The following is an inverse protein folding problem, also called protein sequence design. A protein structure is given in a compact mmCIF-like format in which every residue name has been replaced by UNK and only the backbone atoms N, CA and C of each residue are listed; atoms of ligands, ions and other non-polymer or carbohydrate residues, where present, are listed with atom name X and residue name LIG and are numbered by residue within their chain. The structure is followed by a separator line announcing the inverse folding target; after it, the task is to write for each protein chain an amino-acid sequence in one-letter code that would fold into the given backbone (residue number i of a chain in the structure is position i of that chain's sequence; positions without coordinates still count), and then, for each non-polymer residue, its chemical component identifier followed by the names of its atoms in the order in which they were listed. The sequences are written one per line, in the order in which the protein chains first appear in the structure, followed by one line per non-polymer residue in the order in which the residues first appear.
data_IF_357850826980
#
_entry.id   IF_357850826980
#
_cell.length_a   1.000
_cell.length_b   1.000
_cell.length_c   1.000
_cell.angle_alpha   90.00
_cell.angle_beta   90.00
_cell.angle_gamma   90.00
#
_symmetry.space_group_name_H-M   'P 1'
#
loop_
_entity.id
_entity.type
_entity.pdbx_description
1 polymer ?
#
# COMPACT_ATOMS: atom_id res chain seq x y z
N UNK A 1 40.83 -5.59 34.13
CA UNK A 1 39.72 -6.39 33.97
C UNK A 1 38.78 -6.05 34.06
N UNK A 2 38.42 -4.57 33.00
CA UNK A 2 36.61 -4.21 33.48
C UNK A 2 35.88 -4.50 31.97
N UNK A 3 36.83 -4.64 30.88
CA UNK A 3 36.28 -4.21 29.31
C UNK A 3 35.44 -5.82 28.92
N UNK A 4 35.57 -6.66 29.71
CA UNK A 4 35.48 -8.55 29.38
C UNK A 4 33.77 -8.09 29.59
N UNK A 5 33.59 -7.33 30.97
CA UNK A 5 32.25 -7.28 31.42
C UNK A 5 30.90 -6.41 30.55
N UNK A 6 31.99 -5.44 29.59
CA UNK A 6 30.63 -4.34 28.72
C UNK A 6 30.48 -5.02 27.91
N UNK A 7 31.38 -5.72 27.50
CA UNK A 7 31.33 -6.55 25.72
C UNK A 7 30.44 -7.67 25.94
N UNK A 8 30.19 -8.45 27.41
CA UNK A 8 29.12 -9.31 27.63
C UNK A 8 27.99 -8.55 28.01
N UNK A 9 27.92 -7.45 28.85
CA UNK A 9 26.41 -6.94 28.46
C UNK A 9 26.16 -6.29 27.28
N UNK A 10 26.57 -5.91 26.64
CA UNK A 10 26.37 -5.63 24.83
C UNK A 10 26.01 -6.44 24.18
N UNK A 11 26.53 -7.68 24.58
CA UNK A 11 26.44 -9.08 23.96
C UNK A 11 24.36 -9.31 23.86
N UNK A 12 24.50 -9.63 25.70
CA UNK A 12 23.34 -9.74 26.10
C UNK A 12 22.13 -8.94 25.94
N UNK A 13 22.44 -7.34 25.93
CA UNK A 13 21.18 -6.56 25.01
C UNK A 13 20.97 -6.84 23.81
N UNK A 14 22.13 -7.36 22.95
CA UNK A 14 21.87 -7.45 21.51
C UNK A 14 21.36 -8.62 20.87
N UNK A 15 21.52 -9.62 22.23
CA UNK A 15 20.66 -10.91 22.07
C UNK A 15 19.32 -10.75 22.78
N UNK A 16 19.15 -9.45 23.67
CA UNK A 16 17.93 -9.33 24.50
C UNK A 16 17.12 -8.68 23.54
N UNK A 17 17.14 -7.81 22.50
CA UNK A 17 16.40 -7.57 21.04
C UNK A 17 15.78 -8.91 20.60
N UNK A 18 14.93 -9.85 21.45
CA UNK A 18 14.09 -10.21 21.40
C UNK A 18 13.09 -9.21 20.44
N UNK A 19 13.39 -8.85 18.90
CA UNK A 19 11.97 -8.63 18.35
C UNK A 19 11.14 -9.06 18.38
N UNK A 20 9.56 -8.67 19.25
CA UNK A 20 8.86 -8.98 19.54
C UNK A 20 7.99 -9.48 18.43
N UNK A 21 8.14 -10.93 17.55
CA UNK A 21 7.46 -11.15 16.50
C UNK A 21 6.36 -10.90 16.68
N UNK A 22 5.61 -10.10 15.49
CA UNK A 22 4.13 -9.47 15.67
C UNK A 22 3.47 -10.60 15.64
N UNK A 23 2.81 -11.45 16.84
CA UNK A 23 1.98 -12.84 16.51
C UNK A 23 0.69 -11.79 15.59
N UNK A 24 0.64 -13.12 14.60
CA UNK A 24 -0.73 -12.94 13.51
C UNK A 24 -1.77 -13.98 13.66
N UNK A 25 -2.88 -13.60 13.98
CA UNK A 25 -4.00 -14.74 13.78
C UNK A 25 -4.28 -14.86 12.05
N UNK A 26 -3.78 -16.16 11.33
CA UNK A 26 -4.01 -16.17 10.53
C UNK A 26 -5.82 -17.24 10.01
N UNK A 27 -6.68 -16.76 9.50
CA UNK A 27 -8.01 -17.51 9.58
C UNK A 27 -7.92 -17.96 8.14
N UNK A 28 -8.43 -19.31 8.05
CA UNK A 28 -8.73 -20.50 6.66
C UNK A 28 -10.09 -20.32 6.50
N UNK A 29 -9.95 -20.48 4.97
CA UNK A 29 -11.28 -20.75 4.18
C UNK A 29 -12.41 -22.16 4.93
N UNK A 30 -11.82 -22.75 5.53
CA UNK A 30 -12.59 -23.47 6.32
C UNK A 30 -12.80 -23.04 7.61
N UNK A 31 -12.86 -22.04 8.17
CA UNK A 31 -13.29 -21.58 9.37
C UNK A 31 -12.19 -21.70 10.39
N UNK A 32 -11.02 -22.34 10.67
CA UNK A 32 -9.99 -23.06 11.53
C UNK A 32 -9.25 -21.22 11.27
N UNK A 33 -8.31 -21.34 12.76
CA UNK A 33 -7.37 -20.19 12.85
C UNK A 33 -6.19 -20.79 13.01
N UNK A 34 -5.05 -20.16 12.76
CA UNK A 34 -3.64 -20.41 13.34
C UNK A 34 -3.07 -19.14 13.69
N UNK A 35 -3.10 -18.86 15.41
CA UNK A 35 -2.22 -17.94 16.19
C UNK A 35 -0.85 -18.23 16.13
N UNK A 36 0.02 -17.68 15.27
CA UNK A 36 1.30 -17.61 15.35
C UNK A 36 1.99 -16.55 14.22
N UNK A 37 3.59 -16.39 14.62
CA UNK A 37 4.79 -15.80 13.62
C UNK A 37 4.33 -16.37 12.44
N UNK A 38 4.73 -15.66 11.50
CA UNK A 38 4.91 -15.81 9.87
C UNK A 38 6.32 -15.85 9.66
N UNK A 39 6.99 -16.84 9.07
CA UNK A 39 8.52 -16.63 9.21
C UNK A 39 8.54 -16.65 7.47
N UNK A 40 7.47 -16.99 6.46
CA UNK A 40 7.86 -16.92 4.95
C UNK A 40 7.08 -16.76 4.51
N UNK A 41 6.60 -15.86 3.35
CA UNK A 41 5.39 -16.64 2.34
C UNK A 41 5.68 -16.51 1.02
N UNK A 42 5.83 -17.37 0.13
CA UNK A 42 6.08 -17.21 -1.27
C UNK A 42 4.68 -17.67 -2.21
N UNK A 43 4.50 -16.54 -3.46
CA UNK A 43 4.19 -17.29 -4.13
C UNK A 43 4.78 -18.07 -4.94
N UNK A 44 6.21 -18.61 -5.21
CA UNK A 44 7.02 -19.27 -5.76
C UNK A 44 6.62 -20.85 -4.99
N UNK A 45 6.40 -21.02 -3.85
CA UNK A 45 6.22 -22.21 -2.92
C UNK A 45 4.79 -21.98 -3.32
N UNK A 46 3.99 -21.43 -3.13
CA UNK A 46 2.72 -21.16 -2.68
C UNK A 46 2.45 -20.93 -1.56
N UNK A 47 3.11 -21.29 -0.24
CA UNK A 47 2.68 -21.41 1.01
C UNK A 47 3.14 -20.36 2.04
N UNK A 48 2.49 -20.34 3.01
CA UNK A 48 2.81 -19.44 4.13
C UNK A 48 3.01 -20.10 5.68
N UNK A 49 4.34 -20.07 5.80
CA UNK A 49 4.90 -20.42 6.41
C UNK A 49 4.97 -20.39 8.29
N UNK A 50 5.29 -20.58 9.07
CA UNK A 50 4.77 -20.02 10.30
C UNK A 50 5.81 -20.81 11.41
N UNK A 51 6.09 -20.03 12.48
CA UNK A 51 7.40 -20.39 13.47
C UNK A 51 7.28 -21.95 13.93
N UNK A 52 5.84 -21.77 14.66
CA UNK A 52 5.82 -23.12 15.49
C UNK A 52 4.73 -23.93 14.78
N UNK A 53 4.37 -23.39 14.06
CA UNK A 53 2.69 -24.37 13.07
C UNK A 53 2.95 -25.05 11.87
N UNK A 54 2.21 -26.16 11.21
CA UNK A 54 2.53 -26.49 10.23
C UNK A 54 2.59 -25.40 9.05
N UNK A 55 3.34 -25.24 7.96
CA UNK A 55 3.09 -24.56 6.89
C UNK A 55 1.77 -24.49 5.66
N UNK A 56 0.65 -23.74 5.25
CA UNK A 56 -0.13 -23.65 4.95
C UNK A 56 0.15 -22.95 3.07
N UNK A 57 -1.17 -23.89 2.38
CA UNK A 57 -1.08 -23.45 1.44
C UNK A 57 -1.60 -21.86 1.01
N UNK A 58 -1.49 -21.28 0.68
CA UNK A 58 -2.15 -19.74 0.40
C UNK A 58 -3.52 -19.52 -0.01
N UNK A 59 -3.62 -20.31 -1.00
CA UNK A 59 -4.99 -20.49 -1.33
C UNK A 59 -6.15 -20.97 -0.41
N UNK A 60 -5.44 -21.87 0.55
CA UNK A 60 -6.43 -21.83 1.99
C UNK A 60 -6.93 -21.06 2.99
N UNK A 61 -5.62 -19.87 2.77
CA UNK A 61 -5.63 -18.82 3.85
C UNK A 61 -7.15 -17.65 3.28
N UNK A 62 -7.60 -17.50 4.25
CA UNK A 62 -8.78 -16.08 3.88
C UNK A 62 -8.10 -15.33 4.25
N UNK A 63 -7.43 -15.16 5.37
CA UNK A 63 -6.91 -13.62 6.07
C UNK A 63 -5.84 -13.78 6.87
N UNK A 64 -5.10 -12.78 7.26
CA UNK A 64 -4.00 -12.60 8.36
C UNK A 64 -4.27 -11.52 9.31
N UNK A 65 -4.64 -11.43 10.48
CA UNK A 65 -4.83 -10.14 11.08
C UNK A 65 -3.66 -9.94 12.26
N UNK A 66 -2.79 -9.04 12.25
CA UNK A 66 -2.25 -8.63 12.73
C UNK A 66 -2.37 -7.78 14.34
N UNK A 67 -3.86 -6.66 14.26
CA UNK A 67 -3.69 -6.49 14.92
C UNK A 67 -5.09 -7.02 16.74
N UNK A 68 -4.66 -6.83 17.29
CA UNK A 68 -6.07 -7.35 18.48
C UNK A 68 -7.22 -6.81 18.55
N UNK A 69 -7.76 -5.60 18.02
CA UNK A 69 -8.32 -4.37 18.08
C UNK A 69 -9.51 -5.17 17.51
N UNK A 70 -11.16 -4.91 18.44
CA UNK A 70 -12.32 -4.75 17.96
C UNK A 70 -12.78 -4.52 16.30
N UNK A 71 -12.25 -6.12 15.51
CA UNK A 71 -12.43 -6.54 14.55
C UNK A 71 -13.80 -5.90 13.87
N UNK A 72 -14.11 -5.22 13.02
CA UNK A 72 -15.14 -4.84 12.21
C UNK A 72 -15.36 -4.96 10.84
N UNK A 73 -15.70 -6.27 10.93
CA UNK A 73 -15.34 -7.18 9.43
C UNK A 73 -16.60 -6.56 8.67
N UNK A 74 -17.49 -6.47 8.86
CA UNK A 74 -18.54 -5.86 7.55
C UNK A 74 -18.21 -4.61 7.26
N UNK A 75 -17.57 -3.48 7.88
CA UNK A 75 -17.29 -2.64 7.64
C UNK A 75 -15.91 -2.56 6.40
N UNK A 76 -15.15 -3.58 6.82
CA UNK A 76 -13.88 -4.04 5.78
C UNK A 76 -14.34 -4.54 4.28
N UNK A 77 -15.49 -5.93 4.50
CA UNK A 77 -16.33 -6.63 3.52
C UNK A 77 -16.60 -5.73 2.49
N UNK A 78 -17.02 -4.36 2.77
CA UNK A 78 -17.66 -3.59 1.32
C UNK A 78 -16.46 -3.36 0.70
N UNK A 79 -15.04 -3.50 1.35
CA UNK A 79 -13.90 -2.48 0.42
C UNK A 79 -13.01 -3.27 -0.29
N UNK A 80 -13.05 -5.27 0.23
CA UNK A 80 -12.79 -5.76 -0.31
C UNK A 80 -12.34 -5.35 -1.60
N UNK A 81 -11.55 -5.93 -2.87
CA UNK A 81 -11.14 -6.32 -3.87
C UNK A 81 -11.67 -7.56 -3.99
N UNK A 82 -12.32 -7.86 -4.82
CA UNK A 82 -12.67 -9.18 -5.82
C UNK A 82 -11.58 -10.35 -6.22
N UNK A 83 -10.57 -8.82 -6.68
CA UNK A 83 -9.41 -9.42 -7.68
C UNK A 83 -8.01 -9.73 -7.32
N UNK A 84 -7.77 -8.96 -6.16
CA UNK A 84 -6.38 -9.14 -5.44
C UNK A 84 -6.57 -8.64 -4.28
N UNK A 85 -5.34 -9.08 -3.26
CA UNK A 85 -4.99 -9.17 -2.07
C UNK A 85 -5.50 -7.59 -1.73
N UNK A 86 -6.53 -7.85 -0.68
CA UNK A 86 -6.16 -6.06 0.19
C UNK A 86 -6.03 -6.27 1.27
N UNK A 87 -4.84 -5.64 1.79
CA UNK A 87 -4.08 -5.20 2.77
C UNK A 87 -4.44 -3.76 3.49
N UNK A 88 -5.40 -3.89 5.07
CA UNK A 88 -5.77 -2.53 5.70
C UNK A 88 -4.22 -2.82 6.70
N UNK A 89 -4.16 -1.31 6.55
CA UNK A 89 -2.84 -0.64 7.22
C UNK A 89 -2.91 -0.28 8.18
N UNK A 90 -2.30 -0.11 9.39
CA UNK A 90 -3.01 0.73 10.94
C UNK A 90 -3.15 2.03 11.01
N UNK A 91 -3.19 2.74 9.64
CA UNK A 91 -3.18 3.95 9.69
C UNK A 91 -4.39 4.40 9.17
N UNK A 92 -5.49 3.26 9.13
CA UNK A 92 -6.68 3.03 7.99
C UNK A 92 -6.60 3.29 6.02
N UNK A 93 -5.81 2.99 5.96
CA UNK A 93 -5.46 3.13 4.53
C UNK A 93 -6.10 1.42 4.38
N UNK A 94 -6.10 1.38 2.71
CA UNK A 94 -6.39 0.37 1.98
C UNK A 94 -5.50 -0.42 0.75
N UNK A 95 -5.02 -1.38 0.80
CA UNK A 95 -4.12 -1.64 -0.28
C UNK A 95 -4.65 -2.45 -1.03
N UNK A 96 -5.29 -2.34 -2.54
CA UNK A 96 -5.16 -3.52 -3.09
C UNK A 96 -3.91 -3.93 -4.56
N UNK A 97 -3.60 -5.08 -3.72
CA UNK A 97 -2.18 -5.86 -4.62
C UNK A 97 -2.15 -6.90 -4.42
N UNK A 98 -1.29 -7.54 -5.50
CA UNK A 98 -0.61 -9.09 -5.35
C UNK A 98 0.79 -9.31 -4.26
N UNK A 99 -0.04 -9.20 -3.25
CA UNK A 99 1.16 -9.94 -2.75
C UNK A 99 2.27 -11.12 -3.50
N UNK A 100 3.50 -11.34 -3.62
CA UNK A 100 4.64 -12.47 -3.95
C UNK A 100 4.93 -12.60 -2.91
N UNK A 101 5.69 -12.28 -2.04
CA UNK A 101 6.72 -12.67 -1.36
C UNK A 101 6.23 -11.46 -0.04
N UNK A 102 6.99 -12.74 1.30
CA UNK A 102 6.92 -12.12 2.71
C UNK A 102 8.65 -12.43 2.98
N UNK A 103 9.65 -11.52 3.47
CA UNK A 103 10.73 -11.32 4.04
C UNK A 103 10.86 -11.41 5.38
N UNK A 104 10.92 -12.48 6.25
CA UNK A 104 11.13 -12.32 7.79
C UNK A 104 12.42 -11.43 8.08
N UNK A 105 13.18 -11.40 7.29
CA UNK A 105 14.37 -10.60 7.48
C UNK A 105 14.23 -9.33 7.44
N UNK A 106 13.65 -9.09 6.58
CA UNK A 106 12.89 -7.64 6.19
C UNK A 106 11.83 -7.08 7.27
N UNK A 107 11.10 -7.87 7.20
CA UNK A 107 9.85 -7.40 7.81
C UNK A 107 8.94 -7.20 7.06
N UNK A 108 9.01 -7.74 5.38
CA UNK A 108 8.22 -7.16 3.87
C UNK A 108 7.54 -7.72 3.20
N UNK A 109 6.30 -7.47 3.19
CA UNK A 109 5.67 -8.14 2.17
C UNK A 109 5.76 -7.11 0.72
N UNK A 110 5.45 -8.24 -0.09
CA UNK A 110 6.45 -7.71 -1.69
C UNK A 110 5.50 -7.84 -2.46
N UNK A 111 4.98 -7.06 -3.44
CA UNK A 111 3.83 -6.96 -4.30
C UNK A 111 4.40 -7.32 -5.55
N UNK A 112 3.76 -8.10 -6.77
CA UNK A 112 3.95 -8.64 -7.99
C UNK A 112 4.36 -7.24 -8.89
N UNK A 113 3.47 -6.64 -8.73
CA UNK A 113 3.88 -4.48 -9.52
C UNK A 113 5.10 -4.05 -8.91
N UNK A 114 5.76 -4.69 -8.66
CA UNK A 114 6.75 -4.28 -7.27
C UNK A 114 6.56 -3.10 -6.12
N UNK A 115 6.96 -2.55 -5.13
CA UNK A 115 6.80 -2.18 -4.29
C UNK A 115 6.64 -3.42 -2.78
N UNK A 116 6.95 -2.67 -1.93
CA UNK A 116 6.60 -3.76 -0.90
C UNK A 116 6.16 -2.74 0.78
N UNK A 117 5.90 -3.46 1.90
CA UNK A 117 4.65 -2.58 2.84
C UNK A 117 5.64 -3.41 3.82
N UNK A 118 6.21 -2.92 4.71
CA UNK A 118 6.99 -3.34 5.98
C UNK A 118 5.54 -4.21 7.09
N UNK A 119 5.71 -5.09 7.93
CA UNK A 119 4.79 -5.55 8.41
C UNK A 119 4.02 -4.93 9.64
N UNK A 120 5.00 -4.25 10.09
CA UNK A 120 4.52 -2.92 11.54
C UNK A 120 3.82 -2.27 11.26
N UNK A 121 3.12 -1.72 9.70
CA UNK A 121 2.73 -0.94 9.25
C UNK A 121 1.10 -1.38 8.80
N UNK A 122 1.17 -3.07 8.87
CA UNK A 122 -0.20 -4.04 8.30
C UNK A 122 -1.26 -4.21 9.30
N UNK A 123 -1.90 -3.55 9.52
CA UNK A 123 -3.55 -4.54 10.39
C UNK A 123 -3.83 -5.96 10.11
N UNK A 124 -4.38 -6.07 8.91
CA UNK A 124 -5.18 -7.20 8.07
C UNK A 124 -4.77 -6.93 6.97
N UNK A 125 -4.46 -8.42 6.53
CA UNK A 125 -4.48 -8.94 5.03
C UNK A 125 -5.25 -9.63 4.39
N UNK A 126 -6.75 -9.52 3.29
CA UNK A 126 -7.42 -10.43 2.60
C UNK A 126 -6.96 -10.43 1.54
N UNK A 127 -6.73 -11.92 1.53
CA UNK A 127 -5.72 -12.71 0.42
C UNK A 127 -7.56 -13.08 -0.85
N UNK A 128 -7.42 -12.88 -2.26
CA UNK A 128 -8.12 -12.53 -3.07
C UNK A 128 -9.16 -13.21 -3.07
N UNK A 129 -10.55 -12.68 -2.59
CA UNK A 129 -11.45 -13.47 -2.58
C UNK A 129 -12.52 -12.79 -3.25
N UNK A 130 -13.30 -13.86 -4.40
CA UNK A 130 -13.92 -13.36 -4.69
C UNK A 130 -15.20 -13.74 -3.78
N UNK A 131 -15.36 -14.33 -3.35
CA UNK A 131 -16.49 -15.08 -2.24
C UNK A 131 -16.14 -15.03 -0.95
N UNK A 132 -17.06 -14.43 -0.06
CA UNK A 132 -16.60 -15.03 1.71
C UNK A 132 -17.21 -16.11 1.76
N UNK A 133 -15.75 -17.35 2.75
CA UNK A 133 -16.15 -18.37 2.84
C UNK A 133 -17.23 -18.85 3.35
N UNK A 134 -17.91 -19.89 3.52
CA UNK A 134 -18.91 -19.85 3.99
C UNK A 134 -18.79 -19.86 5.67
N UNK A 135 -17.89 -20.05 6.52
CA UNK A 135 -17.38 -19.81 8.09
C UNK A 135 -17.88 -18.27 8.01
N UNK A 136 -18.29 -17.18 7.52
CA UNK A 136 -18.04 -16.18 7.64
C UNK A 136 -18.93 -14.91 6.93
N UNK A 137 -19.62 -15.97 6.05
CA UNK A 137 -21.07 -15.32 6.09
C UNK A 137 -22.17 -14.53 6.53
N UNK A 138 -21.94 -15.24 8.16
CA UNK A 138 -23.30 -14.83 9.05
C UNK A 138 -22.84 -13.76 9.80
N UNK A 139 -21.58 -12.64 9.27
CA UNK A 139 -20.97 -11.51 10.44
C UNK A 139 -21.92 -10.55 9.51
N UNK A 140 -22.34 -9.57 10.78
CA UNK A 140 -23.30 -8.53 10.52
C UNK A 140 -22.28 -7.44 10.45
N UNK A 141 -22.38 -5.85 10.07
CA UNK A 141 -22.39 -4.86 10.19
C UNK A 141 -22.15 -3.97 11.65
N UNK A 142 -21.48 -3.76 12.12
CA UNK A 142 -21.14 -2.65 13.48
C UNK A 142 -20.55 -1.19 12.63
N UNK A 143 -20.96 -0.11 12.54
CA UNK A 143 -21.40 0.97 12.22
C UNK A 143 -20.14 1.80 12.53
N UNK A 144 -19.03 2.11 12.10
CA UNK A 144 -18.07 2.83 12.42
C UNK A 144 -17.84 4.36 11.61
N UNK A 145 -16.82 5.17 12.62
CA UNK A 145 -17.42 6.63 13.03
C UNK A 145 -16.72 7.58 11.58
N UNK A 146 -15.56 7.39 11.09
CA UNK A 146 -14.58 7.36 10.34
C UNK A 146 -15.03 7.00 8.25
N UNK A 147 -16.46 7.26 8.04
CA UNK A 147 -16.51 7.43 6.81
C UNK A 147 -16.68 9.34 6.19
N UNK A 148 -15.17 9.40 5.66
CA UNK A 148 -15.31 10.57 5.27
C UNK A 148 -13.92 11.23 4.96
N UNK A 149 -12.63 10.69 4.83
CA UNK A 149 -11.39 11.19 5.22
C UNK A 149 -10.50 11.05 3.50
N UNK A 150 -10.58 11.66 2.59
CA UNK A 150 -10.17 11.21 1.56
C UNK A 150 -8.32 11.75 1.72
N UNK A 151 -7.46 10.39 1.38
CA UNK A 151 -6.27 10.41 1.11
C UNK A 151 -5.56 10.61 -0.38
N UNK A 152 -4.58 11.26 -0.48
CA UNK A 152 -4.16 11.32 -1.71
C UNK A 152 -2.95 10.52 -1.52
N UNK A 153 -2.96 9.41 -2.40
CA UNK A 153 -1.59 8.36 -2.54
C UNK A 153 -0.32 9.13 -3.69
N UNK A 154 0.56 9.59 -2.76
CA UNK A 154 1.02 9.89 -3.76
C UNK A 154 2.43 8.56 -4.20
N UNK A 155 3.13 8.54 -5.71
CA UNK A 155 3.89 7.83 -6.06
C UNK A 155 5.06 7.97 -6.43
N UNK A 156 6.36 7.59 -6.23
CA UNK A 156 7.72 7.78 -6.64
C UNK A 156 8.66 6.81 -7.25
N UNK A 157 9.08 7.75 -8.23
CA UNK A 157 9.56 7.61 -9.36
C UNK A 157 10.32 6.22 -8.73
N UNK A 158 10.81 5.58 -7.84
CA UNK A 158 11.66 4.39 -7.66
C UNK A 158 10.83 3.22 -7.49
N UNK A 159 8.90 3.28 -7.34
CA UNK A 159 8.09 2.72 -7.05
C UNK A 159 7.65 2.46 -6.11
N UNK A 160 7.98 3.79 -4.82
CA UNK A 160 8.24 3.83 -3.22
C UNK A 160 6.64 4.38 -3.46
N UNK A 161 5.67 4.13 -2.78
CA UNK A 161 4.39 4.47 -2.31
C UNK A 161 4.67 5.23 -0.79
N UNK A 162 3.79 6.37 -1.10
CA UNK A 162 3.67 7.38 0.18
C UNK A 162 2.52 7.52 0.10
N UNK A 163 1.56 6.63 1.56
CA UNK A 163 0.32 7.59 1.63
C UNK A 163 -0.38 8.29 2.77
N UNK A 164 0.59 9.88 2.87
CA UNK A 164 0.20 10.40 4.14
C UNK A 164 -0.40 11.65 3.04
N UNK A 165 -1.46 12.65 3.77
CA UNK A 165 -2.03 13.54 3.18
C UNK A 165 -0.60 14.93 3.13
N UNK A 166 -1.13 15.54 1.96
CA UNK A 166 0.11 16.32 1.30
C UNK A 166 0.07 17.58 2.09
N UNK A 167 1.22 17.73 2.98
CA UNK A 167 1.27 19.08 4.16
C UNK A 167 1.58 19.92 3.04
N UNK A 168 2.35 20.09 1.91
CA UNK A 168 2.89 20.88 1.18
C UNK A 168 3.25 20.27 -0.08
N UNK A 169 3.21 20.95 -1.28
CA UNK A 169 3.60 20.73 -2.69
C UNK A 169 4.39 21.95 -3.27
N UNK A 170 5.47 21.81 -3.82
CA UNK A 170 5.90 23.18 -4.98
C UNK A 170 7.20 22.52 -5.65
N UNK A 171 7.82 23.56 -6.45
CA UNK A 171 8.60 22.58 -7.94
C UNK A 171 10.11 22.20 -7.17
N UNK A 172 9.90 22.22 -6.19
CA UNK A 172 11.23 21.62 -5.50
C UNK A 172 11.46 20.24 -4.56
N UNK A 173 10.38 20.56 -3.42
CA UNK A 173 9.99 19.54 -2.54
C UNK A 173 8.05 19.31 -2.21
N UNK A 174 7.93 18.08 -1.96
CA UNK A 174 6.67 17.62 -1.71
C UNK A 174 6.61 17.23 -0.12
N UNK A 175 5.82 17.44 0.42
CA UNK A 175 6.15 17.62 2.01
C UNK A 175 4.64 16.70 2.43
N UNK A 176 4.91 15.68 3.13
CA UNK A 176 3.39 15.17 4.00
C UNK A 176 3.50 15.11 5.52
N UNK A 177 1.92 15.18 5.89
CA UNK A 177 1.75 15.26 7.10
C UNK A 177 2.69 14.35 8.08
N UNK A 178 3.02 13.18 7.83
CA UNK A 178 3.83 12.24 8.73
C UNK A 178 5.34 13.07 8.94
N UNK A 179 5.36 14.05 8.17
CA UNK A 179 6.94 14.87 8.09
C UNK A 179 7.66 13.99 7.29
N UNK A 180 7.40 13.37 6.65
CA UNK A 180 7.80 12.77 4.88
C UNK A 180 8.51 13.72 4.07
N UNK A 181 9.71 14.37 3.70
CA UNK A 181 9.92 15.03 2.38
C UNK A 181 10.47 14.26 1.82
N UNK A 182 9.63 14.61 0.17
CA UNK A 182 10.65 14.28 -0.98
C UNK A 182 10.70 15.12 -1.97
N UNK A 183 11.65 15.35 -3.21
CA UNK A 183 11.85 16.00 -4.03
C UNK A 183 10.82 15.63 -5.16
N UNK A 184 9.92 17.18 -5.29
CA UNK A 184 9.03 16.55 -6.61
C UNK A 184 9.06 16.31 -7.50
N UNK A 185 10.14 16.32 -8.41
CA UNK A 185 11.13 15.63 -9.59
C UNK A 185 10.75 14.00 -9.50
N UNK A 186 11.10 13.93 -8.01
CA UNK A 186 10.97 12.48 -7.86
C UNK A 186 9.46 11.66 -7.41
N UNK A 187 8.41 12.81 -7.48
CA UNK A 187 6.87 12.48 -7.50
C UNK A 187 6.60 12.16 -9.10
N UNK A 188 6.29 10.74 -9.16
CA UNK A 188 5.62 10.63 -10.68
C UNK A 188 4.31 10.69 -10.57
N UNK A 189 3.08 10.61 -9.53
CA UNK A 189 1.61 10.55 -9.50
C UNK A 189 1.21 10.99 -8.30
N UNK A 190 0.64 11.69 -8.09
CA UNK A 190 -0.93 11.89 -6.81
C UNK A 190 -1.92 11.17 -7.22
N UNK A 191 -3.01 10.45 -6.74
CA UNK A 191 -4.21 9.68 -6.68
C UNK A 191 -4.89 9.94 -5.50
N UNK A 192 -5.96 10.47 -6.17
CA UNK A 192 -7.22 11.08 -5.29
C UNK A 192 -8.47 9.87 -4.89
N UNK A 193 -8.41 8.92 -5.43
CA UNK A 193 -9.70 7.90 -5.92
C UNK A 193 -8.76 6.77 -5.60
N UNK A 194 -9.89 5.87 -4.59
CA UNK A 194 -9.58 4.34 -4.16
C UNK A 194 -9.59 3.14 -5.09
N UNK A 195 -9.79 4.03 -6.80
CA UNK A 195 -9.56 2.98 -7.37
C UNK A 195 -8.39 2.14 -8.42
N UNK A 196 -8.78 1.12 -8.48
CA UNK A 196 -8.10 -0.29 -9.32
C UNK A 196 -6.33 0.67 -9.89
N UNK A 197 -5.64 0.18 -9.42
CA UNK A 197 -4.64 0.79 -9.88
C UNK A 197 -3.63 0.59 -11.68
N UNK A 198 -4.29 0.12 -12.71
CA UNK A 198 -3.65 -0.25 -13.60
C UNK A 198 -5.10 0.77 -14.84
N UNK A 199 -4.74 1.77 -15.25
CA UNK A 199 -5.35 2.67 -16.29
C UNK A 199 -4.59 2.64 -17.54
N UNK A 200 -4.42 1.85 -18.20
CA UNK A 200 -3.76 1.49 -19.41
C UNK A 200 -4.52 2.77 -20.36
N UNK A 201 -5.77 3.25 -20.38
CA UNK A 201 -6.71 4.03 -21.29
C UNK A 201 -5.81 5.46 -20.67
N UNK A 202 -5.38 5.84 -19.66
CA UNK A 202 -5.39 7.49 -19.34
C UNK A 202 -3.57 7.34 -19.55
N UNK A 203 -2.76 6.37 -19.27
CA UNK A 203 -1.58 6.27 -20.23
C UNK A 203 -1.30 6.80 -21.41
N UNK A 204 -2.26 6.48 -22.42
CA UNK A 204 -2.12 7.32 -23.69
C UNK A 204 -2.08 8.93 -23.97
N UNK A 205 -2.80 8.84 -22.69
CA UNK A 205 -3.25 10.54 -22.48
C UNK A 205 -2.33 11.48 -21.99
N UNK A 206 -0.95 10.91 -21.92
CA UNK A 206 -0.33 11.61 -20.77
C UNK A 206 0.40 12.48 -21.83
N UNK A 207 0.95 13.90 -21.28
CA UNK A 207 1.87 14.55 -21.98
C UNK A 207 3.32 14.28 -21.64
N UNK A 208 4.23 14.49 -22.66
CA UNK A 208 5.67 14.16 -22.17
C UNK A 208 6.25 16.01 -22.15
N UNK A 209 5.55 16.69 -22.34
CA UNK A 209 5.60 18.39 -22.16
C UNK A 209 6.11 18.77 -20.28
N UNK A 210 4.70 18.37 -20.06
CA UNK A 210 3.86 19.14 -18.80
C UNK A 210 3.18 18.27 -17.78
N UNK A 211 2.81 18.58 -16.88
CA UNK A 211 1.89 17.74 -15.76
C UNK A 211 0.30 17.39 -16.26
N UNK A 212 -0.04 16.18 -16.08
CA UNK A 212 -1.31 15.95 -16.70
C UNK A 212 -2.45 15.52 -15.32
N UNK A 213 -3.48 16.72 -15.51
CA UNK A 213 -4.31 16.50 -14.37
C UNK A 213 -5.40 16.07 -15.50
N UNK A 214 -6.13 14.89 -14.29
CA UNK A 214 -7.12 14.08 -14.77
C UNK A 214 -8.48 14.69 -13.38
N UNK A 215 -9.28 15.12 -14.12
CA UNK A 215 -10.36 15.32 -13.52
C UNK A 215 -11.52 14.71 -12.97
N UNK A 216 -12.24 14.08 -11.84
CA UNK A 216 -13.86 13.81 -11.82
C UNK A 216 -14.71 13.81 -12.61
N UNK A 217 -14.80 15.00 -13.44
CA UNK A 217 -16.00 14.92 -14.51
C UNK A 217 -15.39 14.40 -15.65
N UNK A 218 -14.03 13.96 -16.01
CA UNK A 218 -13.71 13.38 -16.72
C UNK A 218 -12.59 14.31 -18.10
N UNK A 219 -12.70 15.57 -17.83
CA UNK A 219 -12.13 16.74 -18.26
C UNK A 219 -10.26 16.45 -18.25
N UNK A 220 -9.55 16.63 -19.10
CA UNK A 220 -7.84 16.28 -18.48
C UNK A 220 -7.50 18.05 -18.54
N UNK A 221 -6.72 17.89 -17.78
CA UNK A 221 -6.01 19.43 -17.80
C UNK A 221 -4.56 19.10 -18.16
N UNK A 222 -3.39 20.09 -18.86
CA UNK A 222 -2.53 20.11 -19.21
C UNK A 222 -1.92 21.16 -18.85
N UNK A 223 -1.21 21.23 -17.93
CA UNK A 223 -0.75 22.39 -16.74
C UNK A 223 0.82 21.60 -16.14
N UNK A 224 1.23 22.79 -15.56
CA UNK A 224 2.45 22.65 -14.50
C UNK A 224 1.92 22.91 -13.07
N UNK A 225 2.16 21.86 -12.22
CA UNK A 225 1.62 22.19 -11.07
C UNK A 225 2.48 22.83 -10.00
N UNK A 226 2.10 24.63 -9.67
CA UNK A 226 3.24 24.95 -9.28
C UNK A 226 3.38 24.97 -7.72
N UNK A 227 2.12 24.55 -7.51
CA UNK A 227 2.10 24.43 -5.60
C UNK A 227 0.55 24.03 -5.19
N UNK A 228 0.76 23.67 -3.84
CA UNK A 228 -0.45 23.25 -3.01
C UNK A 228 -0.51 24.06 -1.84
N UNK A 229 -1.51 24.83 -1.70
CA UNK A 229 -2.01 25.18 -0.35
C UNK A 229 -3.28 24.20 0.29
N UNK A 230 -2.37 23.33 2.04
CA UNK A 230 -2.99 23.15 2.72
C UNK A 230 -4.29 23.60 3.26
N UNK A 231 -3.87 24.70 3.51
CA UNK A 231 -5.35 25.54 3.91
C UNK A 231 -6.70 25.53 3.17
N UNK A 232 -6.51 25.69 2.13
CA UNK A 232 -7.45 25.63 1.10
C UNK A 232 -8.08 24.19 0.68
N UNK A 233 -6.71 23.48 0.59
CA UNK A 233 -6.78 22.47 0.21
C UNK A 233 -6.57 22.52 -1.91
N UNK A 234 -5.78 23.48 -1.99
CA UNK A 234 -6.26 24.28 -3.73
C UNK A 234 -4.85 23.52 -4.18
N UNK A 235 -4.51 23.02 -5.41
CA UNK A 235 -3.46 23.18 -6.41
C UNK A 235 -3.37 24.38 -7.46
N UNK A 236 -2.43 25.02 -7.44
CA UNK A 236 -2.49 25.82 -8.27
C UNK A 236 -1.48 25.64 -9.50
N UNK A 237 -1.61 25.67 -10.65
CA UNK A 237 -1.41 25.68 -12.23
C UNK A 237 -1.13 27.00 -12.57
N UNK A 238 -0.32 26.56 -13.27
CA UNK A 238 0.26 27.62 -14.00
C UNK A 238 -0.36 29.12 -15.34
N UNK A 239 -1.26 28.12 -15.66
CA UNK A 239 -2.13 28.79 -16.96
C UNK A 239 -3.42 28.56 -16.28
N UNK A 240 -3.84 27.21 -15.70
CA UNK A 240 -5.27 27.36 -15.46
C UNK A 240 -5.97 27.53 -14.36
N UNK A 241 -4.84 28.23 -13.29
CA UNK A 241 -5.52 28.79 -12.28
C UNK A 241 -5.32 27.95 -10.99
N UNK A 242 -6.46 27.98 -10.08
CA UNK A 242 -6.85 26.82 -9.02
C UNK A 242 -7.98 25.98 -9.05
N UNK A 243 -7.42 25.12 -8.90
CA UNK A 243 -8.43 23.66 -8.52
C UNK A 243 -8.49 22.91 -7.46
N UNK A 244 -9.33 23.18 -6.30
CA UNK A 244 -9.86 22.69 -5.46
C UNK A 244 -9.19 21.00 -5.61
N UNK A 245 -9.03 19.74 -4.09
CA UNK A 245 -8.22 18.90 -4.49
C UNK A 245 -9.27 18.00 -4.71
N UNK A 246 -10.54 18.07 -4.57
CA UNK A 246 -12.01 17.29 -4.58
C UNK A 246 -12.25 17.32 -5.52
N UNK A 247 -11.62 18.02 -6.96
CA UNK A 247 -12.58 18.29 -8.45
C UNK A 247 -11.31 16.52 -8.70
N UNK A 248 -10.09 17.37 -8.50
CA UNK A 248 -8.72 16.08 -8.78
C UNK A 248 -9.32 14.70 -8.81
N UNK A 249 -9.25 13.98 -9.90
CA UNK A 249 -9.28 12.67 -9.75
C UNK A 249 -7.31 11.94 -9.41
N UNK A 250 -6.46 12.47 -10.39
CA UNK A 250 -5.35 12.38 -10.10
C UNK A 250 -4.32 13.50 -10.89
N UNK A 251 -3.09 13.43 -10.62
CA UNK A 251 -1.76 14.56 -11.65
C UNK A 251 -1.02 13.33 -11.75
N UNK A 252 -0.15 13.67 -12.90
CA UNK A 252 1.11 12.95 -13.19
C UNK A 252 1.81 13.84 -13.55
N UNK A 253 3.05 13.85 -12.88
CA UNK A 253 3.99 14.68 -13.46
C UNK A 253 5.22 14.61 -14.42
N UNK A 254 5.49 15.53 -15.52
CA UNK A 254 6.30 15.43 -16.60
C UNK A 254 7.43 14.82 -15.90
N UNK A 255 8.08 14.56 -17.08
CA UNK A 255 9.05 13.93 -17.46
C UNK A 255 9.92 13.24 -16.61
N UNK A 256 9.00 12.44 -16.13
CA UNK A 256 9.52 11.28 -15.33
C UNK A 256 10.05 10.03 -16.36
N UNK A 257 11.32 9.38 -16.57
CA UNK A 257 10.79 7.93 -17.31
C UNK A 257 10.12 7.26 -16.41
N UNK A 258 9.14 6.32 -16.87
CA UNK A 258 8.16 5.88 -16.21
C UNK A 258 9.28 4.99 -15.63
N UNK A 259 8.91 4.60 -14.14
CA UNK A 259 9.98 3.25 -13.14
C UNK A 259 9.73 2.14 -13.99
N UNK A 260 10.85 1.73 -14.14
CA UNK A 260 11.09 0.29 -14.73
C UNK A 260 10.14 -0.92 -14.33
N UNK A 261 9.79 -0.89 -12.91
CA UNK A 261 8.60 -1.16 -12.90
C UNK A 261 7.02 -1.10 -13.23
N UNK A 262 7.33 -0.40 -13.97
CA UNK A 262 5.93 -0.26 -14.44
C UNK A 262 6.21 -0.06 -16.16
N UNK A 263 7.78 -0.15 -16.63
CA UNK A 263 7.06 -0.35 -17.65
C UNK A 263 6.79 -1.68 -17.93
N UNK A 264 5.94 -1.69 -18.59
CA UNK A 264 5.30 -3.49 -19.11
C UNK A 264 6.34 -4.61 -19.86
N UNK A 265 7.14 -5.44 -19.08
CA UNK A 265 8.05 -6.10 -20.12
C UNK A 265 6.64 -6.45 -21.61
N UNK A 266 7.78 -6.77 -22.61
CA UNK A 266 6.87 -7.43 -23.29
C UNK A 266 6.94 -8.50 -23.43
N UNK A 267 5.27 -8.63 -23.29
CA UNK A 267 5.40 -10.25 -23.64
C UNK A 267 5.88 -10.61 -24.30
N UNK A 268 6.93 -11.35 -24.38
CA UNK A 268 7.26 -12.16 -25.92
C UNK A 268 6.42 -13.67 -25.97
N UNK A 269 5.58 -13.15 -26.95
CA UNK A 269 4.87 -14.51 -27.68
C UNK A 269 5.67 -15.68 -27.70
N UNK A 270 5.64 -16.11 -27.29
CA UNK A 270 6.56 -17.76 -27.46
C UNK A 270 5.54 -18.03 -28.53
N UNK A 271 6.19 -18.35 -29.66
CA UNK A 271 6.47 -19.01 -31.39
C UNK A 271 6.16 -20.58 -30.54
N UNK A 272 4.92 -21.10 -31.11
CA UNK A 272 4.65 -22.56 -30.66
C UNK A 272 5.32 -22.76 -31.74
#
# INVERSE_FOLDING_TARGET
MKIKRLLMVLMIVMLGLNLMAIRSVTFLKDGNSISDTIIDMSSRTGYVEFRDNPKVHRSRVWMINFENSQWDFAGERDRLSGNTDTIFLRNGHILNVKIVDFSSRRQMFEFFQGGAVHESKVARIYFCCDKLPAAYQKMKPTPSPDEGKRYSTSFIVDGRIVEYPLSYLNSQKTGFTDGLQINTKDLWMINFIDDNWDFPGERQRLSNRMDTVFMNDGKIIYDNVMDFDKSSLTFRFGRTGSVHESEIKRIYFCCTKLPTTFTKRPIRKRKW
#
